data_IF_225789338649
#
_entry.id   IF_225789338649
#
_cell.length_a   1.000
_cell.length_b   1.000
_cell.length_c   1.000
_cell.angle_alpha   90.00
_cell.angle_beta   90.00
_cell.angle_gamma   90.00
#
_symmetry.space_group_name_H-M   'P 1'
#
loop_
_entity.id
_entity.type
_entity.pdbx_description
1 polymer ?
#
# COMPACT_ATOMS: atom_id res chain seq x y z
N UNK A 1 31.00 -1.04 -21.51
CA UNK A 1 28.94 -1.58 -21.55
C UNK A 1 28.90 -1.49 -23.17
N UNK A 2 28.12 -0.12 -22.96
CA UNK A 2 27.56 0.43 -24.52
C UNK A 2 28.15 0.11 -25.94
N UNK A 3 29.40 0.27 -25.56
CA UNK A 3 30.49 0.07 -27.14
C UNK A 3 30.09 -1.42 -27.48
N UNK A 4 30.16 -2.08 -26.53
CA UNK A 4 30.29 -3.66 -26.84
C UNK A 4 28.82 -4.46 -27.26
N UNK A 5 28.01 -3.95 -26.81
CA UNK A 5 26.55 -4.18 -27.55
C UNK A 5 26.12 -3.41 -29.11
N UNK A 6 26.79 -2.44 -28.99
CA UNK A 6 26.79 -1.48 -30.57
C UNK A 6 27.69 -2.54 -31.27
N UNK A 7 28.99 -3.12 -31.04
CA UNK A 7 30.12 -4.01 -31.73
C UNK A 7 29.00 -4.92 -32.05
N UNK A 8 27.82 -5.73 -31.47
CA UNK A 8 27.02 -6.64 -31.85
C UNK A 8 26.20 -6.45 -32.34
N UNK A 9 25.68 -5.15 -33.10
CA UNK A 9 24.64 -4.84 -33.70
C UNK A 9 23.11 -5.06 -32.86
N UNK A 10 23.79 -5.12 -31.23
CA UNK A 10 22.14 -5.25 -30.66
C UNK A 10 21.43 -3.76 -30.24
N UNK A 11 20.36 -3.94 -31.20
CA UNK A 11 19.55 -2.77 -30.82
C UNK A 11 19.35 -2.52 -29.68
N UNK A 12 19.32 -1.13 -28.85
CA UNK A 12 18.73 -0.72 -27.49
C UNK A 12 17.12 -1.57 -27.41
N UNK A 13 17.07 -1.31 -26.18
CA UNK A 13 15.43 -2.24 -26.00
C UNK A 13 14.53 -1.29 -26.34
N UNK A 14 13.55 -1.39 -26.62
CA UNK A 14 11.98 -0.62 -27.14
C UNK A 14 12.47 0.13 -25.90
N UNK A 15 11.84 1.55 -26.09
CA UNK A 15 11.50 2.84 -25.02
C UNK A 15 10.41 2.06 -24.17
N UNK A 16 9.78 1.54 -22.89
CA UNK A 16 8.79 1.38 -22.33
C UNK A 16 8.12 2.87 -21.91
N UNK A 17 6.77 2.55 -22.53
CA UNK A 17 6.23 3.58 -21.84
C UNK A 17 6.30 3.83 -20.72
N UNK A 18 6.97 4.54 -19.83
CA UNK A 18 7.54 4.61 -18.52
C UNK A 18 6.46 5.05 -17.98
N UNK A 19 5.08 4.10 -17.45
CA UNK A 19 4.84 5.61 -16.40
C UNK A 19 5.54 5.81 -15.02
N UNK A 20 5.97 7.01 -14.81
CA UNK A 20 6.61 7.69 -13.93
C UNK A 20 5.75 6.92 -12.22
N UNK A 21 6.91 6.33 -11.83
CA UNK A 21 6.37 6.22 -9.93
C UNK A 21 5.61 7.12 -9.36
N UNK A 22 5.82 8.91 -10.30
CA UNK A 22 4.64 9.48 -9.49
C UNK A 22 3.39 9.04 -9.69
N UNK A 23 3.47 9.55 -11.28
CA UNK A 23 1.95 9.13 -12.01
C UNK A 23 0.82 7.87 -11.77
N UNK A 24 1.91 6.45 -11.41
CA UNK A 24 1.16 5.66 -10.93
C UNK A 24 1.00 5.70 -9.55
N UNK A 25 1.35 6.27 -8.28
CA UNK A 25 0.75 6.33 -7.12
C UNK A 25 -0.25 7.38 -7.30
N UNK A 26 -0.25 8.41 -8.53
CA UNK A 26 -1.35 9.35 -8.22
C UNK A 26 -2.38 9.11 -8.82
N UNK A 27 -2.35 8.06 -9.56
CA UNK A 27 -3.57 7.29 -10.24
C UNK A 27 -3.97 5.66 -9.25
N UNK A 28 -3.08 5.26 -8.25
CA UNK A 28 -3.52 4.60 -7.03
C UNK A 28 -4.25 5.43 -6.02
N UNK A 29 -5.49 4.38 -5.75
CA UNK A 29 -6.55 4.68 -4.36
C UNK A 29 -5.32 4.19 -3.46
N UNK A 30 -4.47 4.92 -2.77
CA UNK A 30 -3.39 4.30 -1.46
C UNK A 30 -4.95 3.96 -0.68
N UNK A 31 -5.19 2.41 -0.39
CA UNK A 31 -5.63 1.82 1.02
C UNK A 31 -4.37 1.88 2.08
N UNK A 32 -4.47 1.93 2.94
CA UNK A 32 -4.07 1.58 4.29
C UNK A 32 -4.84 0.55 5.15
N UNK A 33 -4.26 -0.09 5.29
CA UNK A 33 -4.30 -1.12 6.54
C UNK A 33 -4.12 -0.74 8.22
N UNK A 34 -4.28 -0.45 9.20
CA UNK A 34 -3.74 -0.10 10.35
C UNK A 34 -4.54 -1.04 11.45
N UNK A 35 -3.62 -0.91 12.65
CA UNK A 35 -4.41 -1.56 14.10
C UNK A 35 -3.98 -0.63 15.33
N UNK A 36 -5.43 -0.22 15.55
CA UNK A 36 -5.37 0.41 17.50
C UNK A 36 -6.07 -0.34 18.01
N UNK A 37 -6.22 0.35 19.08
CA UNK A 37 -6.69 0.11 20.77
C UNK A 37 -7.77 1.06 21.07
N UNK A 38 -8.31 0.97 21.65
CA UNK A 38 -9.95 1.63 21.86
C UNK A 38 -10.42 1.13 23.47
N UNK A 39 -10.92 1.88 24.49
CA UNK A 39 -11.31 1.74 26.14
C UNK A 39 -12.79 1.84 25.39
N UNK A 40 -13.52 1.00 26.63
CA UNK A 40 -15.00 0.80 26.22
C UNK A 40 -15.34 1.77 27.72
N UNK A 41 -16.42 2.05 27.76
CA UNK A 41 -16.96 2.72 29.22
C UNK A 41 -16.95 1.70 30.31
N UNK A 42 -16.98 0.71 30.16
CA UNK A 42 -16.35 -0.62 31.05
C UNK A 42 -15.01 -0.76 31.26
N UNK A 43 -14.43 -0.09 30.69
CA UNK A 43 -12.28 -0.11 30.91
C UNK A 43 -12.10 -1.16 30.78
N UNK A 44 -12.89 -1.87 29.17
CA UNK A 44 -12.10 -3.08 28.79
C UNK A 44 -11.68 -2.49 27.63
N UNK A 45 -10.47 -2.64 27.90
CA UNK A 45 -9.44 -2.74 25.57
C UNK A 45 -10.27 -3.27 24.67
N UNK A 46 -10.10 -3.10 23.63
CA UNK A 46 -11.01 -3.57 22.02
C UNK A 46 -9.78 -3.55 21.54
N UNK A 47 -9.36 -4.08 20.83
CA UNK A 47 -8.32 -3.87 19.71
C UNK A 47 -9.46 -4.01 18.11
N UNK A 48 -8.54 -3.44 16.92
CA UNK A 48 -9.31 -2.70 16.20
C UNK A 48 -8.52 -3.21 14.82
N UNK A 49 -9.32 -3.57 14.02
CA UNK A 49 -8.48 -3.51 12.48
C UNK A 49 -8.77 -2.90 11.72
N UNK A 50 -9.06 -1.85 10.84
CA UNK A 50 -9.35 -1.22 10.37
C UNK A 50 -8.48 -0.90 8.77
N UNK A 51 -9.48 -0.43 7.38
CA UNK A 51 -8.91 -0.03 6.59
C UNK A 51 -9.21 1.22 6.03
N UNK A 52 -8.09 2.32 5.95
CA UNK A 52 -8.41 3.36 5.45
C UNK A 52 -8.47 3.79 3.73
N UNK A 53 -9.52 4.41 3.26
CA UNK A 53 -9.41 5.15 1.87
C UNK A 53 -8.79 6.24 2.22
N UNK A 54 -7.38 6.55 1.77
CA UNK A 54 -6.99 7.97 1.88
C UNK A 54 -7.61 8.95 1.11
N UNK A 55 -7.85 8.75 0.35
CA UNK A 55 -8.38 9.92 -0.61
C UNK A 55 -9.83 10.66 -0.36
N UNK A 56 -10.38 9.70 0.91
CA UNK A 56 -11.64 9.44 0.77
C UNK A 56 -12.04 10.09 2.23
N UNK A 57 -10.67 9.68 3.12
CA UNK A 57 -10.82 9.35 4.60
C UNK A 57 -12.01 8.78 4.80
N UNK A 58 -12.42 7.91 4.10
CA UNK A 58 -13.26 6.91 4.50
C UNK A 58 -12.61 5.46 5.37
N UNK A 59 -13.00 5.12 6.87
CA UNK A 59 -12.69 4.20 7.56
C UNK A 59 -13.52 3.02 7.58
N UNK A 60 -12.67 1.39 7.16
CA UNK A 60 -13.97 0.24 7.08
C UNK A 60 -13.33 -0.84 8.22
N UNK A 61 -14.26 -1.00 9.44
CA UNK A 61 -13.52 -1.80 10.50
C UNK A 61 -13.71 -2.79 10.13
N UNK A 62 -12.90 -3.98 10.17
CA UNK A 62 -12.77 -4.93 9.66
C UNK A 62 -13.00 -6.24 10.55
N UNK A 63 -12.33 -5.94 11.40
CA UNK A 63 -12.83 -6.65 13.19
C UNK A 63 -12.36 -5.72 14.21
N UNK A 64 -13.24 -6.08 15.58
CA UNK A 64 -13.05 -5.91 16.77
C UNK A 64 -12.88 -6.86 17.84
N UNK A 65 -12.31 -7.39 18.42
CA UNK A 65 -11.61 -8.46 19.53
C UNK A 65 -11.07 -7.67 20.55
N UNK A 66 -11.50 -8.46 21.97
CA UNK A 66 -10.53 -8.12 23.25
C UNK A 66 -9.30 -9.24 23.23
N UNK A 67 -9.24 -10.19 22.31
CA UNK A 67 -8.24 -11.10 22.49
C UNK A 67 -7.43 -10.89 21.24
N UNK A 68 -6.91 -9.85 20.87
CA UNK A 68 -6.05 -10.18 19.28
C UNK A 68 -4.82 -11.29 19.32
N UNK A 69 -4.93 -12.07 18.03
CA UNK A 69 -4.03 -13.05 18.09
C UNK A 69 -2.54 -12.78 17.09
N UNK A 70 -1.63 -12.64 16.67
CA UNK A 70 -0.87 -12.77 16.05
C UNK A 70 -0.95 -14.11 15.10
N UNK A 71 -1.34 -14.20 13.73
CA UNK A 71 -1.66 -14.86 13.29
C UNK A 71 -0.05 -15.37 12.64
#
# INVERSE_FOLDING_TARGET
MWNILKDHSIDPAPERQRTTRATFLRSQTILSADFFETETLTGATLYVLAVIEHATRRVLILDTTAHPTAA
#
